data_IF_722730709317
#
_entry.id   IF_722730709317
#
_cell.length_a   1.000
_cell.length_b   1.000
_cell.length_c   1.000
_cell.angle_alpha   90.00
_cell.angle_beta   90.00
_cell.angle_gamma   90.00
#
_symmetry.space_group_name_H-M   'P 1'
#
loop_
_entity.id
_entity.type
_entity.pdbx_description
1 polymer ?
#
# COMPACT_ATOMS: atom_id res chain seq x y z
N UNK A 1 -76.04 7.70 -3.28
CA UNK A 1 -74.94 7.19 -3.66
C UNK A 1 -74.44 8.23 -4.47
N UNK A 2 -73.43 8.58 -4.07
CA UNK A 2 -72.06 8.69 -5.29
C UNK A 2 -70.68 8.76 -4.47
N UNK A 3 -69.77 8.13 -5.37
CA UNK A 3 -68.53 8.11 -5.22
C UNK A 3 -68.12 9.20 -5.01
N UNK A 4 -66.89 8.86 -3.49
CA UNK A 4 -65.76 10.11 -3.36
C UNK A 4 -64.55 9.44 -4.07
N UNK A 5 -63.53 10.27 -4.93
CA UNK A 5 -62.69 9.58 -5.59
C UNK A 5 -61.95 10.27 -4.81
N UNK A 6 -60.40 9.51 -4.16
CA UNK A 6 -59.59 9.69 -3.62
C UNK A 6 -58.53 9.93 -4.43
N UNK A 7 -57.36 10.73 -4.64
CA UNK A 7 -56.30 11.32 -5.39
C UNK A 7 -55.12 11.07 -4.43
N UNK A 8 -54.27 10.42 -4.69
CA UNK A 8 -53.14 10.18 -4.28
C UNK A 8 -52.09 11.02 -4.65
N UNK A 9 -51.31 11.72 -3.66
CA UNK A 9 -50.46 12.54 -4.60
C UNK A 9 -48.97 11.48 -4.83
N UNK A 10 -48.37 11.22 -5.58
CA UNK A 10 -47.42 10.44 -6.09
C UNK A 10 -46.27 11.50 -5.57
N UNK A 11 -45.57 11.15 -4.71
CA UNK A 11 -44.38 11.96 -3.59
C UNK A 11 -43.07 11.64 -4.63
N UNK A 12 -42.31 12.75 -5.78
CA UNK A 12 -41.52 12.03 -6.32
C UNK A 12 -39.73 12.37 -5.48
N UNK A 13 -39.70 11.34 -5.00
CA UNK A 13 -38.29 11.63 -4.33
C UNK A 13 -37.24 11.57 -5.19
N UNK A 14 -36.67 12.84 -5.55
CA UNK A 14 -35.56 13.15 -6.29
C UNK A 14 -33.99 12.69 -5.50
N UNK A 15 -33.60 11.91 -5.92
CA UNK A 15 -32.24 11.08 -5.70
C UNK A 15 -30.91 12.10 -5.72
N UNK A 16 -30.60 12.63 -5.56
CA UNK A 16 -29.40 13.71 -5.72
C UNK A 16 -27.86 12.55 -5.69
N UNK A 17 -28.02 11.83 -6.40
CA UNK A 17 -26.62 10.84 -6.69
C UNK A 17 -25.31 11.73 -6.48
N UNK A 18 -25.07 12.02 -5.46
CA UNK A 18 -23.22 12.80 -5.84
C UNK A 18 -22.53 11.74 -6.23
N UNK A 19 -22.07 11.75 -7.27
CA UNK A 19 -21.17 10.65 -7.88
C UNK A 19 -19.81 11.37 -7.13
N UNK A 20 -19.50 10.51 -6.79
CA UNK A 20 -18.04 10.55 -5.89
C UNK A 20 -17.26 10.39 -6.74
N UNK A 21 -16.40 10.72 -8.06
CA UNK A 21 -15.62 10.43 -8.28
C UNK A 21 -14.29 10.22 -7.49
N UNK A 22 -14.02 8.82 -7.54
CA UNK A 22 -13.17 8.45 -7.10
C UNK A 22 -11.63 8.49 -8.01
N UNK A 23 -11.57 9.65 -8.48
CA UNK A 23 -10.18 9.64 -8.96
C UNK A 23 -9.43 9.23 -7.69
N UNK A 24 -8.89 8.01 -8.04
CA UNK A 24 -7.58 7.06 -7.21
C UNK A 24 -6.71 8.44 -6.88
N UNK A 25 -6.36 8.74 -5.53
CA UNK A 25 -5.50 9.45 -5.05
C UNK A 25 -4.23 9.42 -5.52
N UNK A 26 -3.44 9.72 -6.23
CA UNK A 26 -1.98 9.49 -6.52
C UNK A 26 -1.25 9.13 -5.11
N UNK A 27 -0.32 7.69 -4.99
CA UNK A 27 0.36 8.10 -4.17
C UNK A 27 1.35 9.43 -3.89
N UNK A 28 1.91 9.49 -2.55
CA UNK A 28 2.50 10.52 -2.33
C UNK A 28 4.12 10.44 -3.08
N UNK A 29 5.07 11.28 -3.18
CA UNK A 29 6.07 11.19 -3.67
C UNK A 29 7.29 9.69 -2.52
N UNK A 30 7.53 8.61 -3.54
CA UNK A 30 8.48 7.58 -2.29
C UNK A 30 9.00 7.79 -1.17
N UNK A 31 9.83 9.15 -1.50
CA UNK A 31 10.69 9.95 -0.42
C UNK A 31 9.85 10.69 0.75
N UNK A 32 9.08 10.88 0.13
CA UNK A 32 8.17 12.13 1.27
C UNK A 32 8.09 11.20 3.08
N UNK A 33 7.32 12.39 3.44
CA UNK A 33 6.81 11.48 4.87
C UNK A 33 5.68 10.92 4.77
N UNK A 34 4.40 11.69 3.71
CA UNK A 34 3.21 11.59 3.70
C UNK A 34 2.54 9.72 2.99
N UNK A 35 4.03 9.41 2.35
CA UNK A 35 4.04 7.93 1.55
C UNK A 35 3.46 7.08 2.69
N UNK A 36 4.00 6.50 3.32
CA UNK A 36 3.93 5.38 4.27
C UNK A 36 2.54 5.77 5.33
N UNK A 37 2.00 7.09 5.59
CA UNK A 37 0.80 7.65 6.27
C UNK A 37 -0.12 7.30 5.20
N UNK A 38 0.05 7.73 4.19
CA UNK A 38 -1.06 7.45 3.16
C UNK A 38 -1.31 5.80 2.76
N UNK A 39 -0.23 5.08 2.55
CA UNK A 39 -0.41 3.67 3.12
C UNK A 39 -1.29 3.10 3.95
N UNK A 40 -0.73 3.79 5.74
CA UNK A 40 -1.47 3.45 6.60
C UNK A 40 -3.21 3.56 6.40
N UNK A 41 -3.42 4.97 6.17
CA UNK A 41 -5.08 5.54 5.59
C UNK A 41 -5.68 4.14 4.51
N UNK A 42 -4.85 3.80 3.67
CA UNK A 42 -5.18 2.91 2.43
C UNK A 42 -5.48 1.83 3.09
N UNK A 43 -4.54 1.29 3.65
CA UNK A 43 -4.46 -0.11 4.25
C UNK A 43 -5.71 -0.11 5.01
N UNK A 44 -5.79 0.53 6.26
CA UNK A 44 -6.35 -0.20 6.86
C UNK A 44 -7.98 1.14 7.12
N UNK A 45 -8.15 1.26 5.62
CA UNK A 45 -9.05 2.15 5.32
C UNK A 45 -9.74 2.89 6.19
N UNK A 46 -9.22 4.20 6.73
CA UNK A 46 -9.01 5.29 8.25
C UNK A 46 -8.73 6.56 7.65
N UNK A 47 -9.27 7.31 8.23
CA UNK A 47 -9.19 8.88 8.16
C UNK A 47 -8.20 9.24 9.41
N UNK A 48 -7.26 8.28 10.87
CA UNK A 48 -6.56 9.01 10.96
C UNK A 48 -5.24 8.79 11.14
N UNK A 49 -5.19 10.50 11.17
CA UNK A 49 -3.07 10.62 11.45
C UNK A 49 -2.29 10.12 11.85
N UNK A 50 -1.01 9.75 11.31
CA UNK A 50 -0.34 9.07 11.26
C UNK A 50 1.15 9.84 11.60
N UNK A 51 1.98 9.86 12.21
CA UNK A 51 3.18 10.38 12.02
C UNK A 51 4.06 9.32 11.61
N UNK A 52 5.35 10.03 10.53
CA UNK A 52 5.73 8.90 9.96
C UNK A 52 7.40 9.35 9.85
N UNK A 53 8.31 8.25 10.29
CA UNK A 53 9.86 8.48 10.30
C UNK A 53 10.15 8.26 9.10
N UNK A 54 10.89 8.67 8.13
CA UNK A 54 11.54 8.06 6.87
C UNK A 54 13.16 7.64 7.66
N UNK A 55 13.59 6.38 7.51
CA UNK A 55 14.89 6.21 7.99
C UNK A 55 15.64 6.23 6.26
N UNK A 56 16.97 6.49 6.65
CA UNK A 56 18.29 6.72 6.00
C UNK A 56 19.20 5.81 6.43
N UNK A 57 19.07 4.68 7.41
CA UNK A 57 19.60 3.64 7.93
C UNK A 57 18.78 2.27 8.17
N UNK A 58 18.99 1.10 7.18
CA UNK A 58 18.14 0.14 7.06
C UNK A 58 18.36 -0.86 8.70
N UNK A 59 19.34 -0.82 9.18
CA UNK A 59 19.04 -1.72 10.92
C UNK A 59 18.56 -0.42 11.56
N UNK A 60 18.62 0.54 11.68
CA UNK A 60 17.01 1.42 12.26
C UNK A 60 15.74 1.11 11.85
N UNK A 61 15.61 0.97 10.90
CA UNK A 61 14.95 0.53 10.57
C UNK A 61 14.08 -1.12 10.80
N UNK A 62 15.08 -1.68 10.38
CA UNK A 62 14.79 -3.09 10.93
C UNK A 62 14.62 -3.49 12.31
N UNK A 63 15.12 -2.46 13.19
CA UNK A 63 14.86 -2.55 14.70
C UNK A 63 13.61 -1.76 15.08
N UNK A 64 13.17 -0.76 14.17
CA UNK A 64 11.88 0.12 14.62
C UNK A 64 10.69 -1.05 14.52
N UNK A 65 9.40 -0.82 15.25
CA UNK A 65 8.06 -1.17 15.43
C UNK A 65 7.21 0.12 15.42
N UNK A 66 5.63 0.43 14.51
CA UNK A 66 5.35 1.29 14.62
C UNK A 66 4.34 1.44 15.71
N UNK A 67 4.38 2.42 16.77
CA UNK A 67 3.32 2.89 18.12
C UNK A 67 1.72 3.06 17.44
N UNK A 68 0.76 2.18 18.12
CA UNK A 68 -0.43 2.40 18.09
C UNK A 68 -1.35 3.96 18.73
N UNK A 69 -0.35 4.51 20.12
CA UNK A 69 -0.95 5.52 20.73
C UNK A 69 0.92 6.48 21.06
N UNK A 70 1.09 7.39 20.73
CA UNK A 70 0.67 8.22 19.48
C UNK A 70 0.48 7.21 17.72
N UNK A 71 -0.22 7.02 17.02
CA UNK A 71 -0.32 6.29 15.83
C UNK A 71 1.57 6.89 14.99
N UNK A 72 2.12 6.10 15.06
CA UNK A 72 3.36 5.60 14.09
C UNK A 72 3.42 5.27 13.31
N UNK A 73 4.14 5.81 12.50
CA UNK A 73 4.30 4.60 11.20
C UNK A 73 6.17 4.86 10.60
N UNK A 74 6.94 3.56 10.07
CA UNK A 74 7.77 3.80 9.40
C UNK A 74 8.18 3.21 8.24
N UNK A 75 9.11 4.35 7.58
CA UNK A 75 9.45 3.88 6.34
C UNK A 75 11.06 4.11 6.11
N UNK A 76 11.56 3.29 4.84
CA UNK A 76 12.62 3.22 4.25
C UNK A 76 12.18 2.88 2.37
N UNK A 77 12.99 3.68 2.01
CA UNK A 77 13.46 3.97 0.62
C UNK A 77 14.46 2.96 -0.13
N UNK A 78 14.13 2.02 -1.14
CA UNK A 78 15.16 1.28 -1.91
C UNK A 78 15.37 1.90 -2.84
N UNK A 79 16.60 2.32 -3.50
CA UNK A 79 16.96 3.33 -4.49
C UNK A 79 17.59 2.44 -5.33
N UNK A 80 17.92 2.58 -7.42
CA UNK A 80 18.69 2.15 -7.75
C UNK A 80 18.73 3.37 -8.57
N UNK A 81 20.41 3.18 -8.30
CA UNK A 81 21.26 5.28 -8.35
C UNK A 81 20.12 5.77 -7.33
N UNK A 82 19.62 7.25 -8.43
CA UNK A 82 18.59 8.10 -8.10
C UNK A 82 17.09 8.02 -7.69
N UNK A 83 16.80 6.49 -8.60
CA UNK A 83 15.43 6.45 -8.89
C UNK A 83 14.94 5.78 -7.35
N UNK A 84 13.71 6.02 -7.03
CA UNK A 84 12.80 4.68 -5.80
C UNK A 84 12.22 4.16 -6.51
N UNK A 85 12.99 2.75 -6.07
CA UNK A 85 12.70 1.63 -7.13
C UNK A 85 11.75 0.95 -5.66
N UNK A 86 11.04 1.27 -4.63
CA UNK A 86 10.52 0.42 -4.11
C UNK A 86 10.25 1.45 -2.49
N UNK A 87 8.83 1.44 -1.73
CA UNK A 87 9.08 2.03 -0.59
C UNK A 87 8.74 0.85 0.51
N UNK A 88 9.25 0.71 1.68
CA UNK A 88 8.96 -0.35 3.02
C UNK A 88 8.40 0.02 3.67
N UNK A 89 7.44 0.26 4.02
CA UNK A 89 5.80 0.62 4.92
C UNK A 89 6.08 -0.19 6.46
N UNK A 90 6.46 0.24 7.24
CA UNK A 90 5.54 -0.65 8.68
C UNK A 90 4.38 0.28 9.33
N UNK A 91 3.11 -0.17 9.69
CA UNK A 91 1.67 0.55 10.07
C UNK A 91 1.08 -0.63 10.98
N UNK A 92 0.09 -0.04 11.07
CA UNK A 92 -0.87 -0.42 12.30
C UNK A 92 -1.67 -1.51 11.18
N UNK A 93 -2.63 -2.94 12.12
CA UNK A 93 -3.60 -3.16 11.25
C UNK A 93 -4.48 -2.27 11.63
N UNK A 94 -6.07 -2.23 10.69
CA UNK A 94 -7.04 -2.34 10.77
C UNK A 94 -8.09 -2.51 12.33
N UNK A 95 -7.74 -3.31 12.54
CA UNK A 95 -8.21 -4.23 13.49
C UNK A 95 -8.12 -3.46 15.09
N UNK A 96 -6.45 -3.29 15.23
CA UNK A 96 -5.44 -2.42 16.26
C UNK A 96 -6.20 -0.85 16.25
N UNK A 97 -6.38 -0.71 15.58
CA UNK A 97 -6.42 0.49 14.91
C UNK A 97 -7.91 0.90 15.40
N UNK A 98 -9.04 0.27 15.32
CA UNK A 98 -10.48 0.04 15.89
C UNK A 98 -10.47 -0.02 17.50
N UNK A 99 -9.64 -1.26 17.90
CA UNK A 99 -9.64 -1.35 19.25
C UNK A 99 -8.52 -0.28 20.21
N UNK A 100 -8.07 0.57 19.46
CA UNK A 100 -7.72 1.59 20.12
C UNK A 100 -7.95 3.03 20.07
N UNK A 101 -8.51 3.25 19.15
CA UNK A 101 -9.73 4.78 18.73
C UNK A 101 -11.07 4.30 18.61
N UNK A 102 -11.39 3.24 18.53
CA UNK A 102 -13.00 3.06 18.45
C UNK A 102 -13.69 2.22 17.26
N UNK A 103 -14.64 1.30 16.92
CA UNK A 103 -15.00 0.86 15.93
C UNK A 103 -15.07 1.00 14.77
N UNK A 104 -15.76 2.85 14.62
CA UNK A 104 -15.49 3.20 13.41
C UNK A 104 -14.46 3.96 12.94
N UNK A 105 -13.05 3.75 13.89
CA UNK A 105 -12.21 4.06 13.46
C UNK A 105 -11.32 3.79 12.33
N UNK A 106 -11.51 2.89 11.25
CA UNK A 106 -10.60 2.16 10.51
C UNK A 106 -11.98 0.87 9.77
N UNK A 107 -11.54 0.82 8.61
CA UNK A 107 -12.98 0.28 7.86
C UNK A 107 -11.79 -1.37 7.55
N UNK A 108 -12.17 -1.44 6.55
CA UNK A 108 -11.75 -3.17 6.07
C UNK A 108 -10.47 -3.03 5.94
N UNK A 109 -9.77 -4.22 6.32
CA UNK A 109 -8.26 -4.37 6.22
C UNK A 109 -7.63 -4.74 4.79
N UNK A 110 -6.68 -3.72 3.53
CA UNK A 110 -6.59 -3.91 2.52
C UNK A 110 -5.35 -4.73 2.70
N UNK A 111 -4.41 -5.12 1.65
CA UNK A 111 -3.42 -5.89 1.43
C UNK A 111 -2.06 -5.21 0.62
N UNK A 112 -0.79 -5.75 1.01
CA UNK A 112 -0.13 -4.93 0.20
C UNK A 112 0.10 -4.96 -1.32
N UNK A 113 -0.41 -6.19 -1.90
CA UNK A 113 -0.48 -5.98 -3.64
C UNK A 113 -1.65 -4.60 -3.92
N UNK A 114 -2.71 -4.95 -3.10
CA UNK A 114 -3.96 -3.40 -3.28
C UNK A 114 -2.81 -2.16 -3.27
N UNK A 115 -2.14 -1.82 -2.86
CA UNK A 115 -1.12 -0.54 -2.63
C UNK A 115 -0.35 -0.28 -3.86
N UNK A 116 -0.09 -1.54 -4.29
CA UNK A 116 1.00 -1.71 -5.51
C UNK A 116 0.33 -2.02 -6.51
N UNK A 117 -1.02 -2.40 -6.83
CA UNK A 117 -2.20 -2.01 -7.68
C UNK A 117 -1.89 -0.47 -7.82
N UNK A 118 -2.39 0.45 -6.72
CA UNK A 118 -2.60 2.02 -6.76
C UNK A 118 -1.28 2.68 -7.45
N UNK A 119 -0.02 2.42 -7.21
CA UNK A 119 1.21 2.37 -7.94
C UNK A 119 1.38 2.18 -9.19
N UNK A 120 0.61 0.76 -9.54
CA UNK A 120 0.54 0.84 -10.90
C UNK A 120 -0.28 1.49 -11.78
N UNK A 121 -0.93 1.75 -11.21
CA UNK A 121 -2.64 2.55 -11.97
C UNK A 121 -1.81 3.96 -11.97
N UNK A 122 -1.31 4.74 -11.08
CA UNK A 122 -0.66 5.78 -11.11
C UNK A 122 0.36 5.89 -12.65
N UNK A 123 1.63 4.70 -12.45
CA UNK A 123 2.24 4.78 -13.74
C UNK A 123 1.86 4.76 -14.78
N UNK A 124 0.50 3.92 -15.10
CA UNK A 124 -0.04 3.68 -16.10
C UNK A 124 -0.70 5.19 -16.59
N UNK A 125 -1.23 6.15 -15.66
CA UNK A 125 -1.92 7.28 -16.19
C UNK A 125 -0.87 8.28 -16.33
N UNK A 126 0.37 7.84 -15.29
CA UNK A 126 1.44 9.33 -16.02
C UNK A 126 2.43 9.10 -17.68
N UNK A 127 2.23 7.21 -17.87
CA UNK A 127 2.67 7.11 -18.93
C UNK A 127 1.74 7.23 -20.16
N UNK A 128 0.48 6.91 -19.96
CA UNK A 128 -0.18 7.54 -21.06
C UNK A 128 -0.59 9.16 -21.89
N UNK A 129 -0.17 9.62 -21.17
CA UNK A 129 -0.11 11.44 -20.94
C UNK A 129 1.38 11.15 -22.41
N UNK A 130 2.73 10.53 -21.92
CA UNK A 130 3.98 10.87 -22.56
C UNK A 130 4.31 9.76 -23.68
N UNK A 131 3.75 8.05 -23.65
CA UNK A 131 4.05 7.14 -24.31
C UNK A 131 2.90 6.12 -23.75
N UNK A 132 2.09 6.12 -24.85
CA UNK A 132 0.92 5.14 -25.12
C UNK A 132 1.01 3.79 -24.98
N UNK A 133 2.30 3.57 -25.41
CA UNK A 133 2.99 2.00 -25.43
C UNK A 133 3.76 1.41 -24.30
N UNK A 134 4.15 2.25 -23.63
CA UNK A 134 4.66 1.86 -22.20
C UNK A 134 3.76 2.07 -21.69
N UNK A 135 2.46 2.89 -21.56
CA UNK A 135 1.56 2.68 -20.67
C UNK A 135 0.58 1.66 -20.57
N UNK A 136 0.58 0.95 -21.62
CA UNK A 136 -0.30 -0.60 -22.15
C UNK A 136 0.84 -1.41 -21.77
N UNK A 137 2.44 -1.68 -21.67
CA UNK A 137 3.33 -2.33 -21.06
C UNK A 137 3.17 -2.29 -19.49
N UNK A 138 2.69 -1.31 -18.97
CA UNK A 138 2.63 -1.09 -17.20
C UNK A 138 1.61 -1.67 -16.89
N UNK A 139 0.00 -1.31 -17.45
CA UNK A 139 -1.04 -2.44 -17.27
C UNK A 139 -1.12 -3.46 -17.38
N UNK A 140 -0.32 -4.33 -18.01
CA UNK A 140 0.07 -5.65 -18.78
C UNK A 140 0.77 -6.17 -17.45
N UNK A 141 1.51 -5.45 -16.43
CA UNK A 141 2.60 -5.91 -15.35
C UNK A 141 1.18 -6.50 -14.47
N UNK A 142 1.71 -7.73 -13.83
CA UNK A 142 1.01 -8.76 -12.77
C UNK A 142 1.53 -8.37 -11.95
N UNK A 143 0.52 -8.14 -10.65
CA UNK A 143 0.78 -7.95 -9.22
C UNK A 143 0.52 -8.67 -8.33
N UNK A 144 1.26 -9.72 -8.30
CA UNK A 144 1.56 -10.99 -7.08
C UNK A 144 0.51 -10.87 -5.85
N UNK A 145 -0.55 -11.31 -5.76
CA UNK A 145 -1.04 -11.80 -4.30
C UNK A 145 -0.12 -12.41 -3.26
N UNK A 146 0.42 -11.96 -3.10
CA UNK A 146 2.03 -12.57 -1.74
C UNK A 146 1.18 -12.76 -1.00
N UNK A 147 0.84 -14.01 -0.08
CA UNK A 147 0.84 -13.97 1.02
C UNK A 147 1.90 -13.45 1.77
N UNK A 148 1.21 -12.79 3.31
CA UNK A 148 1.68 -12.33 4.14
C UNK A 148 3.30 -13.10 4.66
N UNK A 149 4.08 -12.65 5.45
CA UNK A 149 4.65 -13.36 6.33
C UNK A 149 3.77 -12.98 7.92
N UNK A 150 4.30 -14.11 8.68
CA UNK A 150 4.00 -14.20 10.02
C UNK A 150 4.91 -13.77 10.94
N UNK A 151 6.07 -13.57 10.39
CA UNK A 151 7.47 -12.78 11.14
C UNK A 151 8.53 -11.68 10.24
N UNK A 152 8.49 -11.09 11.37
CA UNK A 152 10.08 -9.79 11.22
C UNK A 152 11.06 -10.21 10.44
N UNK A 153 11.25 -11.81 10.76
CA UNK A 153 12.42 -11.91 10.06
C UNK A 153 12.27 -12.74 8.17
N UNK A 154 10.88 -13.07 8.18
CA UNK A 154 10.52 -13.41 7.08
C UNK A 154 10.00 -12.18 5.85
N UNK A 155 9.62 -10.92 6.45
CA UNK A 155 10.08 -9.82 6.56
C UNK A 155 10.85 -8.94 5.70
N UNK A 156 11.97 -9.23 6.56
CA UNK A 156 13.32 -8.86 6.00
C UNK A 156 14.16 -9.60 4.97
N UNK A 157 13.69 -10.77 4.58
CA UNK A 157 14.18 -11.51 3.87
C UNK A 157 14.62 -11.04 2.54
N UNK A 158 15.40 -11.83 1.27
CA UNK A 158 15.77 -11.40 0.16
C UNK A 158 14.38 -12.05 -0.82
N UNK A 159 13.77 -11.16 -1.68
CA UNK A 159 13.24 -11.64 -2.69
C UNK A 159 13.28 -10.44 -4.20
N UNK A 160 12.14 -10.90 -4.80
CA UNK A 160 12.72 -10.68 -6.55
C UNK A 160 11.32 -9.76 -6.32
N UNK A 161 12.04 -8.29 -6.85
CA UNK A 161 11.04 -7.09 -6.64
C UNK A 161 10.08 -7.25 -7.79
N UNK A 162 10.65 -7.62 -8.68
CA UNK A 162 10.02 -8.00 -10.05
C UNK A 162 10.81 -9.26 -10.65
N UNK A 163 9.85 -10.02 -11.87
CA UNK A 163 10.96 -11.18 -12.71
C UNK A 163 9.47 -11.56 -13.39
N UNK A 164 10.30 -12.37 -14.31
CA UNK A 164 9.29 -13.01 -15.63
C UNK A 164 8.40 -13.82 -15.31
N UNK A 165 7.23 -14.18 -15.43
CA UNK A 165 6.48 -15.07 -14.80
C UNK A 165 6.35 -16.55 -16.01
N UNK A 166 6.30 -17.18 -15.51
CA UNK A 166 5.52 -18.73 -16.57
C UNK A 166 5.08 -18.58 -17.86
N UNK A 167 3.99 -17.33 -17.55
CA UNK A 167 3.14 -16.83 -18.77
C UNK A 167 4.07 -15.82 -20.15
N UNK A 168 4.88 -15.45 -19.68
CA UNK A 168 6.14 -14.52 -19.93
C UNK A 168 5.96 -13.45 -19.80
N UNK A 169 4.94 -12.62 -18.79
CA UNK A 169 4.56 -11.49 -17.94
C UNK A 169 5.63 -10.78 -16.93
N UNK A 170 5.74 -9.92 -17.19
CA UNK A 170 6.09 -9.09 -16.25
C UNK A 170 5.34 -9.24 -14.90
N UNK A 171 6.29 -9.56 -13.36
CA UNK A 171 5.65 -9.47 -12.73
C UNK A 171 6.28 -8.71 -11.55
N UNK A 172 5.45 -8.32 -10.54
CA UNK A 172 5.45 -7.29 -9.13
C UNK A 172 5.44 -8.21 -7.91
N UNK A 173 6.42 -8.86 -7.48
CA UNK A 173 5.88 -9.12 -5.96
C UNK A 173 5.99 -7.60 -5.08
N UNK A 174 5.43 -8.04 -3.69
CA UNK A 174 4.79 -6.62 -2.87
C UNK A 174 4.45 -7.47 -1.28
N UNK A 175 5.47 -8.22 -1.37
CA UNK A 175 5.66 -9.19 0.16
C UNK A 175 5.30 -8.21 1.49
N UNK A 176 4.58 -8.81 2.09
CA UNK A 176 4.25 -8.13 3.35
C UNK A 176 4.12 -9.03 4.80
N UNK A 177 3.77 -8.63 5.90
CA UNK A 177 4.13 -8.78 7.17
C UNK A 177 2.65 -8.47 7.35
N UNK A 178 1.83 -9.31 8.02
CA UNK A 178 0.36 -9.15 8.54
C UNK A 178 0.53 -9.92 10.17
N UNK A 179 0.38 -9.09 10.92
CA UNK A 179 0.01 -10.03 12.58
C UNK A 179 -1.73 -9.20 12.67
N UNK A 180 -2.45 -11.10 12.99
CA UNK A 180 -3.80 -10.78 13.12
C UNK A 180 -4.03 -10.17 14.29
N UNK A 181 -4.55 -9.04 14.49
CA UNK A 181 -4.93 -8.68 15.86
C UNK A 181 -5.85 -9.03 16.41
N UNK A 182 -6.78 -9.94 16.05
CA UNK A 182 -7.91 -10.50 16.57
C UNK A 182 -7.64 -11.97 16.87
N UNK A 183 -6.56 -12.34 16.65
CA UNK A 183 -6.36 -13.87 16.64
C UNK A 183 -6.14 -13.87 18.15
N UNK A 184 -6.11 -14.80 18.76
CA UNK A 184 -6.11 -15.23 20.64
C UNK A 184 -4.43 -15.02 20.99
N UNK A 185 -3.94 -15.47 20.60
CA UNK A 185 -2.47 -15.44 20.62
C UNK A 185 -1.46 -13.93 20.76
N UNK A 186 -2.70 -12.61 20.50
CA UNK A 186 -2.06 -11.71 20.01
C UNK A 186 -2.08 -11.01 21.68
N UNK A 187 -3.09 -10.92 22.41
CA UNK A 187 -3.10 -10.73 24.00
C UNK A 187 -1.70 -11.39 24.66
N UNK A 188 -0.87 -12.36 24.19
CA UNK A 188 0.14 -12.79 24.95
C UNK A 188 1.50 -12.51 24.31
N UNK A 189 1.43 -11.58 23.04
CA UNK A 189 2.42 -11.01 22.89
C UNK A 189 2.89 -9.39 23.68
N UNK A 190 4.32 -8.88 23.09
CA UNK A 190 4.33 -7.56 24.06
C UNK A 190 3.21 -6.24 22.83
N UNK A 191 2.79 -5.64 23.53
CA UNK A 191 2.35 -4.68 23.13
C UNK A 191 2.22 -3.68 21.56
N UNK A 192 4.24 -3.40 21.67
CA UNK A 192 4.90 -3.44 20.36
C UNK A 192 4.69 -4.45 19.32
N UNK A 193 4.63 -5.14 19.34
CA UNK A 193 4.26 -6.59 18.14
C UNK A 193 2.74 -6.64 17.73
N UNK A 194 1.83 -5.86 18.77
CA UNK A 194 0.75 -6.53 18.17
C UNK A 194 -0.14 -5.57 17.16
N UNK A 195 -0.82 -6.15 16.00
CA UNK A 195 -1.47 -5.74 15.27
C UNK A 195 -0.33 -4.69 13.99
N UNK A 196 0.53 -5.67 13.91
CA UNK A 196 1.55 -4.99 12.56
C UNK A 196 1.03 -5.30 10.77
N UNK A 197 1.05 -4.15 10.10
CA UNK A 197 0.80 -4.72 8.36
C UNK A 197 1.92 -3.99 8.26
N UNK A 198 3.25 -4.71 7.66
CA UNK A 198 4.25 -3.91 6.74
C UNK A 198 4.19 -5.10 5.29
N UNK A 199 4.68 -3.44 4.11
CA UNK A 199 4.68 -3.70 3.12
C UNK A 199 6.02 -3.37 2.27
N UNK A 200 6.30 -4.09 1.22
CA UNK A 200 6.95 -3.96 0.44
C UNK A 200 6.11 -3.32 -0.79
N UNK A 201 6.45 -2.19 -1.43
CA UNK A 201 5.52 -1.65 -2.26
C UNK A 201 6.36 -1.00 -3.52
N UNK A 202 6.19 -1.51 -4.68
CA UNK A 202 7.13 -1.16 -6.14
C UNK A 202 6.52 0.24 -6.09
N UNK A 203 7.68 1.63 -6.39
CA UNK A 203 6.81 2.84 -6.66
C UNK A 203 6.48 2.82 -8.33
N UNK A 204 5.73 4.15 -8.82
CA UNK A 204 5.21 4.07 -9.73
C UNK A 204 6.32 4.13 -10.55
N UNK A 205 7.69 4.99 -10.66
CA UNK A 205 8.78 5.04 -11.09
C UNK A 205 9.62 3.87 -11.43
N UNK A 206 9.19 3.02 -10.62
CA UNK A 206 10.31 1.63 -10.72
C UNK A 206 9.07 1.07 -12.08
N UNK A 207 8.09 1.18 -11.80
CA UNK A 207 7.07 0.46 -12.96
C UNK A 207 6.95 1.46 -14.15
N UNK A 208 7.12 2.33 -14.39
CA UNK A 208 7.59 3.09 -15.46
C UNK A 208 8.98 3.05 -16.02
N UNK A 209 9.96 2.48 -15.43
CA UNK A 209 11.25 2.48 -15.50
C UNK A 209 11.16 0.72 -16.62
N UNK A 210 10.04 -0.17 -16.00
CA UNK A 210 10.15 -1.70 -16.58
C UNK A 210 9.77 -1.34 -17.74
N UNK A 211 8.30 -0.28 -17.93
CA UNK A 211 7.43 -0.78 -18.66
C UNK A 211 8.37 0.40 -20.09
N UNK A 212 9.08 0.86 -19.83
CA UNK A 212 10.38 1.85 -20.62
C UNK A 212 11.69 1.07 -21.32
N UNK A 213 11.68 -0.16 -20.42
CA UNK A 213 12.99 -0.81 -20.90
C UNK A 213 14.25 -0.17 -19.99
N UNK A 214 14.20 0.51 -18.82
CA UNK A 214 15.01 1.55 -18.45
C UNK A 214 15.64 0.37 -17.72
N UNK A 215 15.16 -0.34 -17.22
CA UNK A 215 15.14 -1.54 -16.18
C UNK A 215 14.85 -2.93 -16.87
N UNK A 216 15.59 -3.78 -16.71
CA UNK A 216 15.35 -5.23 -16.98
C UNK A 216 14.53 -6.22 -15.84
N UNK A 217 13.43 -6.75 -16.00
CA UNK A 217 13.19 -7.51 -14.86
C UNK A 217 13.64 -8.44 -13.91
N UNK A 218 13.82 -8.61 -12.82
CA UNK A 218 14.49 -9.88 -12.02
C UNK A 218 15.53 -9.15 -11.01
N UNK A 219 15.31 -7.31 -10.63
CA UNK A 219 15.56 -7.13 -9.53
C UNK A 219 14.94 -7.88 -8.15
N UNK A 220 16.54 -8.13 -7.65
CA UNK A 220 16.57 -8.45 -6.79
C UNK A 220 16.37 -7.83 -5.51
N UNK A 221 15.93 -7.84 -4.47
CA UNK A 221 15.63 -7.11 -3.04
C UNK A 221 16.76 -7.80 -2.08
N UNK A 222 17.80 -7.50 -1.46
CA UNK A 222 18.64 -7.92 -0.25
C UNK A 222 18.51 -6.97 0.50
N UNK A 223 18.05 -6.88 1.90
CA UNK A 223 17.75 -5.98 2.63
C UNK A 223 19.01 -6.19 4.01
N UNK A 224 19.84 -6.33 3.83
CA UNK A 224 21.48 -6.22 4.02
C UNK A 224 21.55 -5.00 4.96
N UNK A 225 22.91 -4.60 5.36
CA UNK A 225 23.59 -3.21 6.03
C UNK A 225 24.02 -2.48 4.67
N UNK A 226 24.12 -2.82 3.07
CA UNK A 226 24.73 -2.18 2.15
C UNK A 226 23.64 -1.89 1.34
N UNK A 227 22.38 -2.24 1.49
CA UNK A 227 21.39 -2.24 0.73
C UNK A 227 21.08 -0.57 0.69
N UNK A 228 20.98 -0.13 -0.46
CA UNK A 228 21.06 1.65 -1.18
C UNK A 228 19.38 1.97 -0.81
N UNK A 229 19.61 2.63 0.42
CA UNK A 229 18.39 3.05 1.37
C UNK A 229 18.40 4.87 0.98
N UNK A 230 19.66 5.39 0.10
CA UNK A 230 19.35 6.80 -0.03
C UNK A 230 20.01 7.37 -1.16
N UNK A 231 19.91 7.96 -2.06
CA UNK A 231 20.20 8.17 -3.30
C UNK A 231 21.68 8.42 -3.85
N UNK A 232 22.38 7.05 -4.74
CA UNK A 232 23.71 7.13 -4.93
C UNK A 232 24.04 7.94 -6.30
#
# INVERSE_FOLDING_TARGET
>A
MQPFSYALPTLTAIIFGAAINAQAANLPAPASEEFCAAVQRILANTALESENTVFTNLGDYAASKPAIKPLTNYQVVSYSGQMPMMVSCKVKTAAHLRSAYGEEAAGEQLSCPAVTRLAQGQAVAELARTNPEAAERARAIVVEDNEPYASGRGYLGDFQLSFIGEDGAVHLNSPGLFQDYDAWFTWILPDRLQGQNYCHIATADYIKALALGDIEPGTSIVLDENHPVTPR
#
